data_IF_922239638996
#
_entry.id   IF_922239638996
#
_cell.length_a   1.000
_cell.length_b   1.000
_cell.length_c   1.000
_cell.angle_alpha   90.00
_cell.angle_beta   90.00
_cell.angle_gamma   90.00
#
_symmetry.space_group_name_H-M   'P 1'
#
loop_
_entity.id
_entity.type
_entity.pdbx_description
1 polymer ?
#
# COMPACT_ATOMS: atom_id res chain seq x y z
N UNK A 1 -5.70 -22.20 55.83
CA UNK A 1 -4.93 -21.54 54.71
C UNK A 1 -5.97 -19.91 54.23
N UNK A 2 -5.71 -19.26 54.92
CA UNK A 2 -6.93 -17.87 54.11
C UNK A 2 -6.36 -17.68 52.81
N UNK A 3 -7.54 -17.73 51.64
CA UNK A 3 -7.22 -17.24 49.93
C UNK A 3 -8.13 -16.03 49.91
N UNK A 4 -7.15 -14.99 49.75
CA UNK A 4 -7.34 -13.48 49.51
C UNK A 4 -8.01 -13.71 48.03
N UNK A 5 -9.71 -13.08 48.26
CA UNK A 5 -10.05 -13.32 47.00
C UNK A 5 -10.01 -11.78 46.36
N UNK A 6 -9.25 -12.01 45.04
CA UNK A 6 -9.02 -10.85 44.02
C UNK A 6 -10.21 -10.17 43.80
N UNK A 7 -10.75 -9.29 44.07
CA UNK A 7 -11.34 -7.94 43.82
C UNK A 7 -11.54 -7.77 42.39
N UNK A 8 -12.36 -8.34 41.39
CA UNK A 8 -12.68 -7.72 40.10
C UNK A 8 -13.09 -6.45 39.68
N UNK A 9 -12.54 -5.29 39.67
CA UNK A 9 -13.10 -4.00 39.55
C UNK A 9 -14.25 -3.82 38.56
N UNK A 10 -15.41 -3.49 38.56
CA UNK A 10 -16.92 -3.46 37.87
C UNK A 10 -16.39 -2.60 36.74
N UNK A 11 -16.86 -2.50 35.60
CA UNK A 11 -16.71 -1.62 34.78
C UNK A 11 -17.48 -0.19 34.73
N UNK A 12 -18.54 -0.63 36.08
CA UNK A 12 -19.19 0.35 36.80
C UNK A 12 -18.81 1.09 37.47
N UNK A 13 -17.92 0.89 37.86
CA UNK A 13 -17.30 0.96 39.34
C UNK A 13 -16.18 2.62 39.13
N UNK A 14 -17.32 3.83 39.43
CA UNK A 14 -17.13 4.93 38.37
C UNK A 14 -16.32 5.98 39.94
N UNK A 15 -15.49 4.90 40.40
CA UNK A 15 -14.64 5.62 41.63
C UNK A 15 -13.31 6.55 40.85
N UNK A 16 -13.56 7.85 41.54
CA UNK A 16 -13.09 9.09 41.37
C UNK A 16 -11.43 8.77 40.31
N UNK A 17 -10.62 7.63 40.32
CA UNK A 17 -9.56 7.70 39.54
C UNK A 17 -9.64 7.15 38.29
N UNK A 18 -11.07 6.29 37.49
CA UNK A 18 -11.64 6.64 36.29
C UNK A 18 -11.54 7.69 35.69
N UNK A 19 -12.46 8.66 36.67
CA UNK A 19 -13.43 10.16 36.25
C UNK A 19 -11.71 11.09 36.28
N UNK A 20 -10.38 11.24 36.83
CA UNK A 20 -9.31 11.41 36.86
C UNK A 20 -8.57 11.26 35.42
N UNK A 21 -8.79 10.04 35.20
CA UNK A 21 -8.04 9.18 34.19
C UNK A 21 -8.58 9.90 32.45
N UNK A 22 -9.90 9.95 33.08
CA UNK A 22 -11.23 10.58 31.57
C UNK A 22 -10.68 12.17 31.73
N UNK A 23 -10.40 12.93 32.81
CA UNK A 23 -10.41 14.34 32.85
C UNK A 23 -8.95 14.73 32.11
N UNK A 24 -7.63 13.57 32.18
CA UNK A 24 -6.80 14.09 31.88
C UNK A 24 -6.42 13.58 30.99
N UNK A 25 -7.40 12.76 29.86
CA UNK A 25 -7.21 12.32 28.61
C UNK A 25 -7.74 13.42 27.64
N UNK A 26 -9.08 13.93 28.37
CA UNK A 26 -9.72 15.03 27.83
C UNK A 26 -9.05 16.59 28.11
N UNK A 27 -8.12 16.82 28.86
CA UNK A 27 -7.38 17.96 29.12
C UNK A 27 -5.74 17.80 27.57
N UNK A 28 -5.63 16.48 27.45
CA UNK A 28 -4.59 16.05 26.51
C UNK A 28 -5.08 16.25 24.96
N UNK A 29 -6.15 15.64 25.03
CA UNK A 29 -6.74 15.70 23.46
C UNK A 29 -7.45 17.34 23.31
N UNK A 30 -7.75 17.54 24.15
CA UNK A 30 -7.75 19.39 23.80
C UNK A 30 -6.86 20.36 23.78
N UNK A 31 -5.80 19.51 24.40
CA UNK A 31 -4.15 20.29 24.11
C UNK A 31 -3.96 20.18 22.01
N UNK A 32 -3.77 19.09 21.57
CA UNK A 32 -3.46 18.33 20.82
C UNK A 32 -4.93 18.47 20.16
N UNK A 33 -6.12 19.00 19.81
CA UNK A 33 -7.05 19.78 19.18
C UNK A 33 -6.01 21.25 19.04
N UNK A 34 -5.95 21.88 20.01
CA UNK A 34 -5.77 23.34 19.82
C UNK A 34 -4.80 23.35 18.93
N UNK A 35 -3.26 22.83 19.14
CA UNK A 35 -1.98 23.09 18.41
C UNK A 35 -2.31 22.25 16.84
N UNK A 36 -3.11 21.26 16.85
CA UNK A 36 -3.72 20.86 15.21
C UNK A 36 -4.25 21.82 14.24
N UNK A 37 -5.34 22.94 15.36
CA UNK A 37 -6.24 24.18 14.61
C UNK A 37 -5.03 24.90 14.55
N UNK A 38 -4.29 25.45 15.12
CA UNK A 38 -2.91 26.29 14.68
C UNK A 38 -1.92 25.92 13.69
N UNK A 39 -1.18 24.49 13.81
CA UNK A 39 -0.94 23.98 12.45
C UNK A 39 -1.44 24.22 11.29
N UNK A 40 -2.51 23.86 11.35
CA UNK A 40 -3.65 24.26 9.98
C UNK A 40 -3.89 25.43 9.54
N UNK A 41 -4.04 26.38 10.39
CA UNK A 41 -3.90 28.02 10.43
C UNK A 41 -2.77 28.54 9.26
N UNK A 42 -1.62 27.65 10.03
CA UNK A 42 -0.42 28.26 9.46
C UNK A 42 -0.21 27.48 8.09
N UNK A 43 -0.98 26.70 7.58
CA UNK A 43 -0.33 26.10 6.20
C UNK A 43 -1.11 26.36 5.49
N UNK A 44 -2.69 27.12 5.87
CA UNK A 44 -3.37 27.95 5.14
C UNK A 44 -3.14 29.10 5.20
N UNK A 45 -2.64 29.41 5.81
CA UNK A 45 -1.94 31.07 5.24
C UNK A 45 -0.56 30.81 4.50
N UNK A 46 0.44 29.93 4.28
CA UNK A 46 1.41 29.63 3.41
C UNK A 46 1.37 29.51 2.55
N UNK A 47 -0.01 28.29 1.79
CA UNK A 47 -0.73 28.63 0.69
C UNK A 47 -1.18 29.58 0.06
N UNK A 48 -1.97 30.51 1.14
CA UNK A 48 -2.53 31.38 0.58
C UNK A 48 -1.65 32.77 -0.45
N UNK A 49 -0.14 32.52 0.57
CA UNK A 49 0.51 33.44 -0.11
C UNK A 49 1.50 32.99 -1.44
N UNK A 50 1.42 31.78 -1.72
CA UNK A 50 1.98 30.93 -3.09
C UNK A 50 0.92 31.84 -4.06
N UNK A 51 1.23 33.23 -4.87
CA UNK A 51 0.47 34.06 -5.76
C UNK A 51 1.20 32.75 -6.94
N UNK A 52 -0.32 31.80 -7.40
CA UNK A 52 0.15 30.93 -8.84
C UNK A 52 -0.05 31.78 -10.04
N UNK A 53 1.32 32.45 -10.57
CA UNK A 53 0.81 33.11 -12.10
C UNK A 53 0.40 32.03 -12.92
N UNK A 54 -1.34 32.18 -13.27
CA UNK A 54 -1.43 31.18 -13.81
C UNK A 54 -1.53 31.97 -15.66
N UNK A 55 -0.98 32.53 -16.00
CA UNK A 55 -0.94 33.35 -17.38
C UNK A 55 0.71 32.40 -18.10
N UNK A 56 1.29 32.08 -17.66
CA UNK A 56 1.62 31.04 -18.61
C UNK A 56 1.40 29.68 -18.76
N UNK A 57 1.11 28.86 -19.88
CA UNK A 57 1.51 27.47 -19.92
C UNK A 57 2.22 27.20 -19.66
N UNK A 58 2.32 26.17 -18.56
CA UNK A 58 3.73 25.39 -17.42
C UNK A 58 4.16 25.12 -18.90
N UNK A 59 5.27 25.37 -19.39
CA UNK A 59 6.17 24.35 -19.84
C UNK A 59 6.73 23.49 -19.28
N UNK A 60 5.72 22.73 -19.50
CA UNK A 60 6.04 21.00 -19.40
C UNK A 60 7.31 20.56 -19.65
N UNK A 61 8.33 20.69 -18.81
CA UNK A 61 9.49 20.05 -19.32
C UNK A 61 9.43 18.70 -18.94
N UNK A 62 8.93 17.81 -20.02
CA UNK A 62 8.82 16.56 -19.71
C UNK A 62 10.15 16.00 -20.07
N UNK A 63 11.15 15.94 -18.86
CA UNK A 63 11.95 15.35 -18.75
C UNK A 63 11.42 13.47 -18.87
N UNK A 64 11.77 13.17 -20.33
CA UNK A 64 11.85 11.49 -20.76
C UNK A 64 12.57 11.05 -20.02
N UNK A 65 12.76 10.89 -18.93
CA UNK A 65 12.87 9.59 -18.18
C UNK A 65 13.16 8.19 -18.60
N UNK A 66 13.89 7.93 -19.43
CA UNK A 66 13.77 6.51 -19.74
C UNK A 66 12.82 5.95 -19.12
N UNK A 67 11.61 4.78 -19.04
CA UNK A 67 11.10 4.30 -18.82
C UNK A 67 11.74 2.85 -18.64
N UNK A 68 12.69 2.53 -17.35
CA UNK A 68 13.58 0.89 -17.63
C UNK A 68 12.22 0.62 -16.97
N UNK A 69 11.41 -0.12 -17.47
CA UNK A 69 10.35 -1.32 -17.37
C UNK A 69 11.17 -2.60 -17.05
N UNK A 70 11.71 -2.74 -15.88
CA UNK A 70 12.47 -3.67 -15.02
C UNK A 70 11.57 -4.72 -15.32
N UNK A 71 11.98 -5.76 -16.54
CA UNK A 71 11.17 -6.80 -16.78
C UNK A 71 11.29 -7.81 -15.98
N UNK A 72 10.32 -7.60 -15.00
CA UNK A 72 10.13 -8.62 -13.66
C UNK A 72 9.81 -9.98 -14.03
N UNK A 73 11.17 -11.16 -13.95
CA UNK A 73 10.98 -12.28 -14.45
C UNK A 73 10.52 -13.33 -13.28
N UNK A 74 9.60 -14.26 -13.81
CA UNK A 74 9.23 -15.25 -12.85
C UNK A 74 9.25 -16.36 -12.95
N UNK A 75 9.07 -17.24 -12.28
CA UNK A 75 10.15 -19.01 -12.69
C UNK A 75 8.96 -19.54 -12.60
N UNK A 76 8.11 -20.15 -13.33
CA UNK A 76 7.16 -21.43 -13.54
C UNK A 76 7.41 -22.74 -14.29
N UNK A 77 6.24 -23.79 -13.61
CA UNK A 77 6.62 -24.83 -14.66
C UNK A 77 5.17 -25.08 -15.49
N UNK A 78 5.83 -25.34 -16.96
CA UNK A 78 4.20 -25.67 -17.84
C UNK A 78 3.32 -26.75 -17.45
N UNK A 79 2.46 -27.17 -17.59
CA UNK A 79 1.21 -27.88 -17.72
C UNK A 79 1.52 -29.13 -19.05
N UNK A 80 1.69 -28.61 -20.41
CA UNK A 80 1.41 -28.91 -21.12
C UNK A 80 2.40 -28.97 -22.28
N UNK A 81 2.53 -28.95 -23.32
CA UNK A 81 3.49 -29.28 -24.15
C UNK A 81 3.04 -27.90 -25.31
N UNK A 82 3.84 -26.81 -25.63
CA UNK A 82 3.31 -25.59 -25.90
C UNK A 82 4.05 -25.67 -26.97
N UNK A 83 3.91 -25.68 -28.50
CA UNK A 83 5.00 -25.22 -29.40
C UNK A 83 4.41 -23.97 -30.40
N UNK A 84 5.25 -22.94 -30.77
CA UNK A 84 5.14 -21.74 -31.67
C UNK A 84 3.80 -20.50 -30.76
N UNK A 85 4.19 -20.64 -29.32
CA UNK A 85 2.95 -19.76 -28.99
C UNK A 85 3.45 -18.19 -29.00
N UNK A 86 2.43 -17.46 -29.69
CA UNK A 86 2.99 -15.74 -29.96
C UNK A 86 2.16 -15.01 -28.51
N UNK A 87 3.23 -14.32 -27.60
CA UNK A 87 2.64 -13.95 -26.68
C UNK A 87 3.17 -12.68 -26.53
N UNK A 88 2.58 -11.21 -26.86
CA UNK A 88 2.84 -10.06 -27.30
C UNK A 88 3.77 -10.01 -28.71
N UNK A 89 3.88 -8.91 -28.86
CA UNK A 89 4.38 -8.38 -29.68
C UNK A 89 5.93 -9.20 -30.70
N UNK A 90 5.94 -10.01 -31.51
CA UNK A 90 7.19 -10.76 -32.13
C UNK A 90 7.69 -11.65 -31.30
N UNK A 91 7.01 -11.95 -30.58
CA UNK A 91 7.72 -13.19 -29.50
C UNK A 91 7.02 -14.41 -29.47
N UNK A 92 7.55 -15.20 -30.14
CA UNK A 92 7.64 -17.04 -29.99
C UNK A 92 8.49 -17.30 -29.19
N UNK A 93 7.30 -18.56 -28.20
CA UNK A 93 7.51 -19.35 -27.67
C UNK A 93 7.64 -20.37 -27.39
N UNK A 94 8.28 -21.77 -27.45
CA UNK A 94 8.81 -23.01 -27.08
C UNK A 94 8.12 -23.39 -25.93
N UNK A 95 7.24 -24.37 -25.04
CA UNK A 95 7.36 -25.02 -23.74
C UNK A 95 7.37 -26.06 -23.98
N UNK A 96 7.92 -27.10 -23.14
CA UNK A 96 7.50 -28.41 -22.62
C UNK A 96 6.95 -28.70 -21.35
N UNK A 97 5.96 -29.49 -21.49
CA UNK A 97 5.47 -30.57 -20.41
C UNK A 97 6.27 -30.20 -19.39
N UNK A 98 6.17 -29.69 -18.07
CA UNK A 98 6.26 -30.42 -16.97
C UNK A 98 7.99 -29.71 -16.03
N UNK A 99 8.40 -28.85 -16.99
CA UNK A 99 9.92 -28.27 -17.34
C UNK A 99 9.88 -26.98 -16.73
N UNK A 100 10.68 -26.31 -15.92
CA UNK A 100 10.45 -25.25 -15.17
C UNK A 100 11.30 -24.09 -16.16
N UNK A 101 10.44 -23.25 -16.38
CA UNK A 101 11.37 -21.72 -17.49
C UNK A 101 11.00 -20.21 -16.35
N UNK A 102 12.34 -19.51 -16.72
CA UNK A 102 12.24 -18.27 -16.09
C UNK A 102 11.54 -17.00 -17.22
N UNK A 103 10.51 -16.62 -17.23
CA UNK A 103 9.85 -15.88 -18.20
C UNK A 103 9.39 -14.30 -17.83
N UNK A 104 9.18 -13.51 -18.42
CA UNK A 104 8.92 -12.00 -18.10
C UNK A 104 7.37 -12.64 -17.39
N UNK A 105 6.96 -11.28 -16.88
CA UNK A 105 5.53 -11.47 -15.94
C UNK A 105 4.34 -11.37 -16.54
N UNK A 106 4.47 -10.82 -17.77
CA UNK A 106 3.47 -10.63 -18.60
C UNK A 106 3.01 -12.39 -19.26
N UNK A 107 4.16 -13.16 -19.65
CA UNK A 107 3.95 -14.46 -20.32
C UNK A 107 3.69 -15.28 -19.07
N UNK A 108 4.10 -14.91 -17.71
CA UNK A 108 3.73 -15.66 -16.76
C UNK A 108 2.06 -15.66 -16.39
N UNK A 109 1.83 -14.46 -16.30
CA UNK A 109 0.49 -13.88 -16.54
C UNK A 109 -0.61 -14.78 -17.61
N UNK A 110 -0.28 -14.20 -18.63
CA UNK A 110 -1.20 -15.05 -19.70
C UNK A 110 -0.79 -16.66 -19.67
N UNK A 111 -0.11 -17.24 -18.87
CA UNK A 111 -0.63 -19.04 -19.35
C UNK A 111 -0.89 -19.27 -18.09
N UNK A 112 -0.74 -18.27 -17.04
CA UNK A 112 -1.17 -18.64 -15.86
C UNK A 112 -2.86 -18.56 -15.74
N UNK A 113 -3.59 -17.19 -16.83
CA UNK A 113 -5.07 -17.24 -16.56
C UNK A 113 -5.67 -17.95 -17.62
N UNK A 114 -4.95 -19.24 -18.29
CA UNK A 114 -5.11 -20.01 -19.40
C UNK A 114 -4.96 -21.63 -18.69
N UNK A 115 -4.03 -21.65 -17.29
CA UNK A 115 -4.24 -22.79 -16.80
C UNK A 115 -2.93 -23.91 -17.24
N UNK A 116 -2.15 -22.72 -18.02
CA UNK A 116 -0.74 -23.65 -18.52
C UNK A 116 0.10 -23.65 -17.24
N UNK A 117 0.17 -22.87 -16.00
CA UNK A 117 1.15 -22.70 -15.06
C UNK A 117 0.95 -23.93 -14.03
N UNK A 118 1.91 -24.53 -13.66
CA UNK A 118 1.48 -26.04 -12.09
C UNK A 118 1.59 -24.32 -11.03
N UNK A 119 0.01 -24.83 -9.86
CA UNK A 119 -0.15 -23.90 -8.93
C UNK A 119 -0.08 -22.57 -9.44
N UNK A 120 -1.01 -21.90 -10.38
CA UNK A 120 -1.20 -20.53 -10.81
C UNK A 120 -2.29 -20.75 -9.75
#
# INVERSE_FOLDING_TARGET
MATTAKRVTSPRDATGRVKRTLETNRDLAEKEAAKAQLAEAQVADEVRSQVVDLTAPPAANVEQLPVVVGESTREMRVVEDLENVTIGYRNTFTFEAGRTYKVPAFVYNHLAEKGYVWGA
#
